data_IF_478129878143
#
_entry.id   IF_478129878143
#
_cell.length_a   1.000
_cell.length_b   1.000
_cell.length_c   1.000
_cell.angle_alpha   90.00
_cell.angle_beta   90.00
_cell.angle_gamma   90.00
#
_symmetry.space_group_name_H-M   'P 1'
#
loop_
_entity.id
_entity.type
_entity.pdbx_description
1 polymer ?
#
# COMPACT_ATOMS: atom_id res chain seq x y z
N UNK A 1 -32.51 9.55 -18.46
CA UNK A 1 -32.70 9.94 -17.21
C UNK A 1 -31.67 10.34 -16.28
N UNK A 2 -31.43 10.52 -15.59
CA UNK A 2 -30.46 11.45 -14.55
C UNK A 2 -30.76 10.97 -13.05
N UNK A 3 -29.70 10.30 -12.32
CA UNK A 3 -29.45 9.81 -11.04
C UNK A 3 -28.52 10.56 -10.08
N UNK A 4 -29.13 10.93 -8.63
CA UNK A 4 -28.23 11.28 -7.76
C UNK A 4 -28.51 10.97 -6.55
N UNK A 5 -27.03 11.01 -5.87
CA UNK A 5 -27.50 10.45 -4.21
C UNK A 5 -27.51 11.65 -2.97
N UNK A 6 -28.62 12.25 -2.60
CA UNK A 6 -28.88 13.28 -1.33
C UNK A 6 -28.52 12.37 -0.18
N UNK A 7 -27.65 13.56 0.27
CA UNK A 7 -26.88 13.64 1.92
C UNK A 7 -26.33 14.77 2.06
N UNK A 8 -25.56 14.50 3.03
CA UNK A 8 -25.06 16.17 3.99
C UNK A 8 -24.69 17.03 2.94
N UNK A 9 -23.99 16.63 2.16
CA UNK A 9 -22.93 17.66 1.14
C UNK A 9 -23.82 18.21 -0.22
N UNK A 10 -24.81 17.83 -0.35
CA UNK A 10 -26.01 18.28 -1.12
C UNK A 10 -25.56 16.95 -2.39
N UNK A 11 -26.37 16.99 -3.44
CA UNK A 11 -26.59 16.05 -4.39
C UNK A 11 -25.37 15.63 -4.92
N UNK A 12 -25.07 14.34 -5.14
CA UNK A 12 -23.87 13.64 -5.92
C UNK A 12 -24.41 13.19 -6.95
N UNK A 13 -23.63 13.42 -8.50
CA UNK A 13 -24.55 13.06 -9.31
C UNK A 13 -23.71 11.82 -9.70
N UNK A 14 -24.70 10.78 -10.74
CA UNK A 14 -24.51 9.44 -10.77
C UNK A 14 -24.39 9.06 -12.50
N UNK A 15 -23.15 8.91 -12.92
CA UNK A 15 -23.39 8.74 -14.69
C UNK A 15 -23.42 7.28 -15.01
N UNK A 16 -24.80 7.19 -15.84
CA UNK A 16 -25.04 5.52 -16.15
C UNK A 16 -23.98 4.96 -16.69
N UNK A 17 -23.91 3.70 -16.18
CA UNK A 17 -22.56 3.00 -15.89
C UNK A 17 -20.59 3.24 -15.78
N UNK A 18 -20.73 4.46 -14.81
CA UNK A 18 -19.55 4.89 -14.34
C UNK A 18 -19.18 4.81 -13.29
N UNK A 19 -18.33 4.32 -12.52
CA UNK A 19 -18.07 4.28 -10.85
C UNK A 19 -18.06 5.42 -10.45
N UNK A 20 -18.70 5.91 -9.42
CA UNK A 20 -18.55 7.48 -8.25
C UNK A 20 -17.70 6.35 -6.97
N UNK A 21 -17.07 7.07 -6.60
CA UNK A 21 -16.91 6.37 -5.56
C UNK A 21 -16.92 7.70 -4.01
N UNK A 22 -17.34 7.29 -3.03
CA UNK A 22 -17.98 7.83 -1.92
C UNK A 22 -17.54 7.47 -0.68
N UNK A 23 -17.34 8.19 0.20
CA UNK A 23 -16.42 8.44 1.21
C UNK A 23 -16.16 9.61 2.10
N UNK A 24 -15.24 9.50 3.41
CA UNK A 24 -14.68 10.71 3.63
C UNK A 24 -14.17 12.08 3.34
N UNK A 25 -14.68 12.81 3.00
CA UNK A 25 -14.65 13.78 2.13
C UNK A 25 -15.57 14.94 1.60
N UNK A 26 -15.11 15.95 1.30
CA UNK A 26 -16.25 17.16 0.74
C UNK A 26 -17.14 16.77 -0.30
N UNK A 27 -16.93 15.63 -1.22
CA UNK A 27 -18.50 15.03 -2.01
C UNK A 27 -19.27 14.82 -1.36
N UNK A 28 -19.19 14.14 0.03
CA UNK A 28 -20.49 13.78 0.75
C UNK A 28 -20.21 14.54 2.08
N UNK A 29 -19.43 15.56 2.57
CA UNK A 29 -19.14 16.04 3.79
C UNK A 29 -18.67 15.45 4.82
N UNK A 30 -18.72 14.30 4.90
CA UNK A 30 -18.26 13.21 5.97
C UNK A 30 -16.76 13.36 6.20
N UNK A 31 -16.39 13.65 7.38
CA UNK A 31 -15.36 13.93 8.08
C UNK A 31 -14.92 12.79 9.25
N UNK A 32 -16.05 12.06 9.08
CA UNK A 32 -15.44 10.66 10.34
C UNK A 32 -14.37 9.94 9.64
N UNK A 33 -13.24 9.76 10.70
CA UNK A 33 -11.91 8.59 10.26
C UNK A 33 -12.31 7.14 9.97
N UNK A 34 -13.80 6.71 10.57
CA UNK A 34 -13.82 5.79 10.86
C UNK A 34 -14.38 5.41 9.25
N UNK A 35 -15.07 6.53 8.46
CA UNK A 35 -15.45 6.55 7.55
C UNK A 35 -13.93 6.11 6.19
N UNK A 36 -13.68 5.15 5.63
CA UNK A 36 -12.65 5.37 4.43
C UNK A 36 -12.82 6.51 3.32
N UNK A 37 -11.86 7.72 2.80
CA UNK A 37 -12.06 8.25 1.56
C UNK A 37 -12.55 7.57 0.39
N UNK A 38 -12.69 6.27 0.03
CA UNK A 38 -13.32 5.18 -0.39
C UNK A 38 -14.09 4.01 0.11
N UNK A 39 -15.06 4.63 0.49
CA UNK A 39 -15.49 4.10 1.35
C UNK A 39 -16.86 2.60 0.51
N UNK A 40 -17.60 3.30 -0.50
CA UNK A 40 -18.05 2.35 -1.28
C UNK A 40 -17.84 2.78 -2.91
N UNK A 41 -18.11 1.75 -3.94
CA UNK A 41 -18.43 2.48 -5.40
C UNK A 41 -19.80 2.19 -5.63
N UNK A 42 -20.26 3.57 -6.20
CA UNK A 42 -21.83 2.99 -6.47
C UNK A 42 -21.80 3.55 -8.62
N UNK A 43 -22.45 2.54 -8.79
CA UNK A 43 -22.37 2.53 -10.30
C UNK A 43 -23.98 2.60 -10.69
N UNK A 44 -24.75 3.70 -11.22
CA UNK A 44 -26.03 3.66 -11.58
C UNK A 44 -26.31 3.39 -13.12
N UNK A 45 -27.15 2.03 -13.18
CA UNK A 45 -28.27 1.74 -14.19
C UNK A 45 -29.50 2.15 -14.47
N UNK A 46 -29.17 3.52 -15.31
CA UNK A 46 -29.54 3.77 -16.10
C UNK A 46 -31.49 2.68 -17.21
N UNK A 47 -30.90 1.85 -17.58
CA UNK A 47 -31.67 0.96 -18.11
C UNK A 47 -32.70 0.15 -16.96
N UNK A 48 -32.45 0.03 -15.57
CA UNK A 48 -32.74 -0.78 -14.90
C UNK A 48 -33.08 0.02 -13.68
N UNK A 49 -33.16 1.51 -13.82
CA UNK A 49 -33.11 2.82 -12.89
C UNK A 49 -32.94 2.32 -11.48
N UNK A 50 -31.50 1.54 -10.86
CA UNK A 50 -31.00 1.08 -9.99
C UNK A 50 -29.75 1.72 -9.66
N UNK A 51 -28.69 1.68 -9.07
CA UNK A 51 -27.65 1.57 -8.70
C UNK A 51 -26.91 0.51 -7.67
N UNK A 52 -25.92 -0.08 -8.24
CA UNK A 52 -25.27 -1.08 -7.46
C UNK A 52 -23.97 -0.26 -6.70
N UNK A 53 -24.05 -0.65 -5.37
CA UNK A 53 -23.36 -0.26 -4.41
C UNK A 53 -22.13 -1.50 -3.79
N UNK A 54 -20.93 -1.23 -3.91
CA UNK A 54 -20.18 -1.92 -3.32
C UNK A 54 -18.96 -1.97 -2.48
N UNK A 55 -19.06 -2.30 -1.01
CA UNK A 55 -18.81 -1.75 0.21
C UNK A 55 -16.58 -1.66 -0.10
N UNK A 56 -16.02 -1.18 0.02
CA UNK A 56 -14.66 -1.26 -0.36
C UNK A 56 -13.53 -0.98 0.69
N UNK A 57 -14.58 0.39 2.12
CA UNK A 57 -13.89 0.29 3.20
C UNK A 57 -14.07 -0.63 4.34
N UNK A 58 -13.28 -0.98 5.06
CA UNK A 58 -13.30 -2.01 6.28
C UNK A 58 -14.37 -2.04 6.90
N UNK A 59 -14.61 -1.19 7.59
CA UNK A 59 -16.10 -0.70 8.01
C UNK A 59 -17.12 -0.77 7.38
N UNK A 60 -18.23 -1.24 7.93
CA UNK A 60 -19.47 -2.10 7.45
C UNK A 60 -20.37 -0.41 6.94
N UNK A 61 -20.96 -0.64 5.60
CA UNK A 61 -21.58 0.04 5.00
C UNK A 61 -23.09 -0.86 4.85
N UNK A 62 -24.07 -0.43 4.88
CA UNK A 62 -25.56 -0.94 4.64
C UNK A 62 -25.95 0.03 3.71
N UNK A 63 -27.21 -1.22 3.16
CA UNK A 63 -28.30 -0.81 1.90
C UNK A 63 -29.54 -0.99 2.63
N UNK A 64 -30.63 -0.57 2.37
CA UNK A 64 -31.87 -0.69 3.06
C UNK A 64 -32.02 -1.81 4.30
N UNK A 65 -31.13 -1.51 5.31
CA UNK A 65 -31.10 -2.06 6.44
C UNK A 65 -30.34 -3.11 6.62
N UNK A 66 -30.10 -3.49 5.86
CA UNK A 66 -28.70 -4.84 5.21
C UNK A 66 -27.17 -4.20 5.73
N UNK A 67 -26.42 -4.75 6.34
CA UNK A 67 -24.95 -4.52 6.04
C UNK A 67 -24.61 -5.24 5.35
N UNK A 68 -23.35 -4.57 4.84
CA UNK A 68 -22.68 -5.01 3.54
C UNK A 68 -21.33 -5.35 4.44
N UNK A 69 -20.52 -6.26 3.59
CA UNK A 69 -18.89 -6.80 4.26
C UNK A 69 -18.23 -6.12 3.02
N UNK A 70 -16.64 -6.05 3.26
CA UNK A 70 -15.87 -5.68 2.32
C UNK A 70 -15.98 -6.59 1.21
N UNK A 71 -16.08 -6.19 -0.04
CA UNK A 71 -16.30 -6.49 -1.30
C UNK A 71 -17.85 -7.22 -1.56
N UNK A 72 -18.83 -7.04 -0.93
CA UNK A 72 -19.94 -7.07 -1.10
C UNK A 72 -20.04 -6.01 -1.73
N UNK A 73 -21.55 -6.48 -2.47
CA UNK A 73 -22.33 -5.86 -3.57
C UNK A 73 -23.82 -5.51 -3.82
N UNK A 74 -24.06 -4.51 -3.64
CA UNK A 74 -26.06 -4.52 -2.91
C UNK A 74 -26.86 -3.87 -4.23
N UNK A 75 -27.92 -3.93 -5.01
CA UNK A 75 -28.55 -3.37 -5.84
C UNK A 75 -28.93 -1.91 -4.85
N UNK A 76 -29.14 -0.70 -4.92
CA UNK A 76 -29.94 0.16 -4.19
C UNK A 76 -30.82 0.77 -5.53
N UNK A 77 -32.41 0.48 -4.93
CA UNK A 77 -33.64 0.77 -5.80
C UNK A 77 -34.01 2.31 -5.02
N UNK A 78 -34.75 2.82 -5.96
CA UNK A 78 -35.11 4.66 -5.52
C UNK A 78 -36.09 4.33 -4.20
N UNK A 79 -35.59 5.06 -3.40
CA UNK A 79 -36.19 5.11 -2.10
C UNK A 79 -35.45 4.63 -0.86
N UNK A 80 -34.76 3.68 -1.25
CA UNK A 80 -34.00 3.11 -0.06
C UNK A 80 -32.75 4.24 0.09
N UNK A 81 -32.19 3.72 1.30
CA UNK A 81 -31.32 4.16 1.72
C UNK A 81 -29.66 3.53 2.22
N UNK A 82 -29.12 4.37 1.34
CA UNK A 82 -26.99 4.02 1.54
C UNK A 82 -26.24 4.48 3.03
N UNK A 83 -26.31 3.68 4.24
CA UNK A 83 -25.58 4.11 5.14
C UNK A 83 -23.80 4.07 4.99
N UNK A 84 -23.56 5.21 5.05
CA UNK A 84 -21.65 4.73 4.43
C UNK A 84 -21.27 4.29 5.13
N UNK A 85 -21.37 4.29 6.60
CA UNK A 85 -20.23 3.69 7.19
C UNK A 85 -20.67 3.42 8.79
N UNK A 86 -20.81 2.13 9.12
CA UNK A 86 -21.57 2.07 10.72
C UNK A 86 -22.84 2.68 10.89
N UNK A 87 -24.28 2.45 10.09
CA UNK A 87 -25.05 2.80 10.33
C UNK A 87 -25.47 4.61 10.52
N UNK A 88 -24.22 4.94 9.72
CA UNK A 88 -24.40 6.39 10.09
C UNK A 88 -24.30 7.07 8.41
N UNK A 89 -24.69 8.31 8.13
CA UNK A 89 -24.05 9.29 7.13
C UNK A 89 -25.41 8.78 5.77
N UNK A 90 -26.56 8.91 6.21
CA UNK A 90 -27.78 8.48 5.03
C UNK A 90 -27.60 9.15 3.52
N UNK A 91 -27.30 8.21 2.65
CA UNK A 91 -27.37 8.85 1.10
C UNK A 91 -28.88 8.13 0.66
N UNK A 92 -29.82 9.33 -0.23
CA UNK A 92 -30.99 8.53 -0.71
C UNK A 92 -31.00 8.51 -2.34
N UNK A 93 -31.06 7.65 -2.76
CA UNK A 93 -31.13 7.34 -4.87
C UNK A 93 -32.19 8.16 -4.92
N UNK A 94 -32.06 9.34 -6.20
CA UNK A 94 -33.09 10.15 -6.20
C UNK A 94 -32.86 9.79 -7.85
N UNK A 95 -33.77 9.47 -8.90
CA UNK A 95 -34.15 8.95 -9.94
C UNK A 95 -35.22 10.25 -10.86
N UNK A 96 -34.41 11.17 -12.47
CA UNK A 96 -35.79 11.37 -13.17
C UNK A 96 -36.01 11.61 -14.17
N UNK A 97 -36.56 10.89 -15.01
CA UNK A 97 -36.84 10.73 -15.92
C UNK A 97 -37.25 9.12 -16.39
N UNK A 98 -37.89 8.60 -17.46
CA UNK A 98 -38.23 7.49 -17.82
C UNK A 98 -36.90 6.40 -18.54
N UNK A 99 -37.09 5.15 -18.01
CA UNK A 99 -35.69 4.06 -18.70
C UNK A 99 -36.20 3.50 -20.23
N UNK A 100 -34.63 3.97 -20.62
CA UNK A 100 -35.28 3.33 -22.23
C UNK A 100 -34.53 2.00 -22.92
N UNK A 101 -35.50 0.62 -22.85
CA UNK A 101 -35.16 -0.43 -23.36
C UNK A 101 -34.12 -0.56 -24.63
N UNK A 102 -33.42 -1.41 -24.30
CA UNK A 102 -32.19 -1.85 -25.95
C UNK A 102 -33.22 -2.91 -26.50
N UNK A 103 -33.45 -3.02 -27.73
CA UNK A 103 -33.70 -3.71 -28.85
C UNK A 103 -32.94 -5.04 -29.27
N UNK A 104 -33.50 -6.29 -29.67
CA UNK A 104 -32.19 -7.33 -29.62
C UNK A 104 -32.26 -7.15 -31.42
N UNK A 105 -31.05 -7.95 -32.02
CA UNK A 105 -30.90 -7.94 -33.07
C UNK A 105 -30.80 -9.17 -33.91
N UNK A 106 -31.11 -9.40 -34.64
CA UNK A 106 -31.71 -10.90 -36.12
C UNK A 106 -30.40 -10.86 -36.85
N UNK A 107 -29.88 -12.06 -37.56
CA UNK A 107 -28.83 -12.80 -38.44
C UNK A 107 -28.71 -12.87 -39.84
N UNK A 108 -28.16 -13.05 -40.50
CA UNK A 108 -27.22 -12.34 -41.36
C UNK A 108 -27.78 -13.07 -42.87
N UNK A 109 -26.74 -12.05 -43.67
CA UNK A 109 -25.89 -12.28 -45.00
C UNK A 109 -25.43 -10.96 -45.75
N UNK A 110 -24.43 -11.13 -46.54
CA UNK A 110 -23.19 -11.44 -46.86
C UNK A 110 -22.59 -10.04 -47.66
N UNK A 111 -21.95 -9.86 -47.91
CA UNK A 111 -20.68 -9.80 -49.00
C UNK A 111 -18.95 -8.75 -48.47
N UNK A 112 -17.54 -9.33 -49.03
CA UNK A 112 -16.57 -9.36 -48.70
C UNK A 112 -15.40 -8.08 -49.01
N UNK A 113 -14.31 -7.94 -48.91
CA UNK A 113 -13.60 -6.83 -47.47
C UNK A 113 -13.11 -5.97 -47.75
N UNK A 114 -12.25 -5.30 -46.78
CA UNK A 114 -11.25 -5.16 -47.14
C UNK A 114 -9.95 -5.83 -45.40
N UNK A 115 -8.86 -6.59 -45.45
CA UNK A 115 -8.68 -7.10 -44.35
C UNK A 115 -8.23 -5.82 -43.44
N UNK A 116 -9.30 -6.63 -41.89
CA UNK A 116 -9.52 -6.25 -40.79
C UNK A 116 -8.18 -6.21 -40.14
N UNK A 117 -6.76 -5.92 -39.73
CA UNK A 117 -5.93 -5.77 -38.59
C UNK A 117 -6.95 -6.56 -37.38
N UNK A 118 -6.69 -7.22 -36.63
CA UNK A 118 -6.83 -7.80 -35.75
C UNK A 118 -7.44 -6.83 -34.70
N UNK A 119 -8.47 -6.91 -33.72
CA UNK A 119 -8.72 -6.43 -32.57
C UNK A 119 -7.25 -7.10 -31.44
N UNK A 120 -6.45 -5.69 -31.15
CA UNK A 120 -5.37 -6.02 -30.54
C UNK A 120 -6.04 -5.93 -29.26
N UNK A 121 -5.83 -7.61 -28.76
CA UNK A 121 -5.97 -7.67 -26.88
C UNK A 121 -5.52 -6.37 -26.16
N UNK A 122 -6.32 -5.87 -25.19
CA UNK A 122 -5.55 -4.85 -24.40
C UNK A 122 -4.39 -5.48 -23.90
N UNK A 123 -3.33 -4.42 -24.31
CA UNK A 123 -2.18 -4.70 -24.16
C UNK A 123 -1.97 -4.80 -22.66
N UNK A 124 -0.76 -5.87 -21.73
CA UNK A 124 -0.85 -6.27 -20.90
C UNK A 124 0.15 -4.90 -20.42
N UNK A 125 -0.31 -3.59 -19.09
CA UNK A 125 0.14 -2.91 -18.96
C UNK A 125 1.49 -2.91 -18.74
N UNK A 126 1.96 -1.91 -19.63
CA UNK A 126 3.66 -1.50 -20.05
C UNK A 126 4.07 -1.28 -18.79
N UNK A 127 5.36 -2.32 -18.12
CA UNK A 127 5.40 -2.19 -17.30
C UNK A 127 6.53 -1.04 -16.91
N UNK A 128 7.06 -0.39 -15.67
CA UNK A 128 8.39 0.88 -15.70
C UNK A 128 8.23 1.41 -14.47
N UNK A 129 8.85 2.27 -14.69
CA UNK A 129 8.51 3.14 -13.29
C UNK A 129 7.37 4.12 -13.40
N UNK A 130 7.02 4.53 -11.91
CA UNK A 130 6.37 5.54 -11.82
C UNK A 130 7.15 6.26 -10.20
N UNK A 131 7.05 7.55 -10.45
CA UNK A 131 6.67 8.47 -9.16
C UNK A 131 5.28 8.86 -8.48
N UNK A 132 5.28 8.84 -7.30
CA UNK A 132 4.50 9.15 -6.61
C UNK A 132 4.74 9.96 -5.16
N UNK A 133 4.48 10.99 -5.14
CA UNK A 133 5.17 12.30 -4.34
C UNK A 133 6.74 11.81 -4.11
N UNK A 134 6.98 11.05 -2.76
CA UNK A 134 8.79 11.05 -2.10
C UNK A 134 8.44 9.35 -2.04
N UNK A 135 7.99 8.64 -3.34
CA UNK A 135 8.10 7.07 -3.65
C UNK A 135 8.67 6.85 -5.21
N UNK A 136 9.58 6.39 -5.51
CA UNK A 136 9.18 5.57 -6.79
C UNK A 136 8.73 4.24 -6.51
N UNK A 137 8.16 3.70 -7.98
CA UNK A 137 7.84 2.52 -7.62
C UNK A 137 8.07 2.01 -9.17
N UNK A 138 8.59 0.58 -9.81
CA UNK A 138 9.00 -0.03 -10.46
C UNK A 138 8.17 -1.31 -11.15
N UNK A 139 7.48 -1.59 -11.52
CA UNK A 139 6.46 -2.87 -12.23
C UNK A 139 6.91 -3.14 -13.53
N UNK A 140 7.44 -4.53 -13.15
CA UNK A 140 8.07 -5.55 -14.38
C UNK A 140 6.71 -6.13 -15.16
N UNK A 141 7.27 -5.57 -16.72
CA UNK A 141 6.05 -6.41 -17.32
C UNK A 141 5.76 -8.11 -17.21
N UNK A 142 4.43 -8.35 -16.58
CA UNK A 142 4.38 -9.73 -16.64
C UNK A 142 4.46 -10.18 -15.06
N UNK A 143 4.88 -9.70 -14.18
CA UNK A 143 4.60 -9.21 -12.64
C UNK A 143 2.94 -9.59 -12.24
N UNK A 144 3.00 -10.73 -11.78
CA UNK A 144 1.16 -10.66 -11.13
C UNK A 144 0.96 -10.56 -9.53
N UNK A 145 0.15 -10.48 -9.50
CA UNK A 145 -0.45 -9.97 -8.37
C UNK A 145 -0.84 -11.21 -7.18
N UNK A 146 -0.23 -11.35 -6.36
CA UNK A 146 -0.40 -12.49 -5.50
C UNK A 146 -0.95 -12.59 -3.91
N UNK A 147 -1.61 -13.24 -3.80
CA UNK A 147 -1.81 -12.95 -1.70
C UNK A 147 -1.23 -13.11 -0.88
N UNK A 148 0.55 -13.70 -1.68
CA UNK A 148 1.32 -13.89 -0.90
C UNK A 148 2.45 -13.13 -1.20
N UNK A 149 3.10 -12.01 -0.37
CA UNK A 149 4.16 -11.23 -0.74
C UNK A 149 5.88 -11.92 -0.16
N UNK A 150 6.66 -11.92 -0.62
CA UNK A 150 7.93 -11.98 -0.41
C UNK A 150 8.96 -10.99 -0.25
N UNK A 151 8.88 -10.17 0.88
CA UNK A 151 8.94 -8.76 0.67
C UNK A 151 10.83 -8.59 1.05
N UNK A 152 12.00 -7.97 0.25
CA UNK A 152 13.18 -7.97 0.50
C UNK A 152 13.75 -6.67 0.94
N UNK A 153 14.68 -5.92 1.65
CA UNK A 153 15.31 -4.91 1.49
C UNK A 153 16.06 -5.06 0.08
N UNK A 154 16.73 -3.77 -0.44
CA UNK A 154 17.90 -4.07 -1.51
C UNK A 154 19.15 -4.56 -1.00
N UNK A 155 20.12 -3.17 -0.31
CA UNK A 155 21.49 -3.32 -0.13
C UNK A 155 21.65 -3.90 1.47
N UNK A 156 22.45 -4.72 1.31
CA UNK A 156 22.83 -5.04 2.42
C UNK A 156 21.81 -6.83 2.45
N UNK A 157 20.93 -6.98 1.80
CA UNK A 157 20.05 -8.00 1.56
C UNK A 157 20.20 -8.74 0.37
N UNK A 158 19.62 -8.15 -0.98
CA UNK A 158 19.41 -8.96 -2.26
C UNK A 158 21.22 -8.39 -2.97
N UNK A 159 21.92 -7.60 -2.21
CA UNK A 159 22.82 -6.98 -2.86
C UNK A 159 23.76 -6.45 -2.04
N UNK A 160 25.28 -6.53 -2.09
CA UNK A 160 26.25 -6.03 -1.10
C UNK A 160 27.19 -4.94 -2.15
N UNK A 161 28.06 -3.94 -1.64
CA UNK A 161 28.94 -3.86 -2.68
C UNK A 161 30.18 -4.59 -2.98
N UNK A 162 30.43 -4.59 -4.55
CA UNK A 162 31.63 -5.01 -4.66
C UNK A 162 33.09 -4.71 -4.43
N UNK A 163 33.43 -3.54 -3.96
CA UNK A 163 34.64 -3.00 -3.10
C UNK A 163 34.28 -3.36 -1.91
N UNK A 164 33.46 -3.91 -0.84
CA UNK A 164 33.32 -4.19 0.08
C UNK A 164 33.71 -3.15 0.98
N UNK A 165 33.16 -1.98 0.85
CA UNK A 165 32.90 -0.50 1.59
C UNK A 165 31.86 -0.43 2.14
N UNK A 166 31.32 0.67 3.02
CA UNK A 166 30.06 0.76 3.53
C UNK A 166 29.07 1.00 2.54
N UNK A 167 29.61 1.94 1.70
CA UNK A 167 28.97 3.03 0.70
C UNK A 167 29.24 2.30 -0.86
N UNK A 168 28.32 2.51 -1.29
CA UNK A 168 29.00 2.02 -2.98
C UNK A 168 29.90 3.59 -3.35
N UNK A 169 31.00 2.90 -4.45
CA UNK A 169 31.88 4.09 -4.94
C UNK A 169 31.28 4.30 -5.92
N UNK A 170 30.27 3.84 -7.40
CA UNK A 170 29.78 3.64 -8.31
C UNK A 170 28.91 3.11 -8.53
N UNK A 171 27.74 3.38 -9.51
CA UNK A 171 26.50 2.89 -9.71
C UNK A 171 26.34 1.79 -9.77
N UNK A 172 28.00 0.41 -10.91
CA UNK A 172 28.63 -0.55 -10.75
C UNK A 172 28.71 -1.69 -9.67
N UNK A 173 29.24 -0.66 -8.19
CA UNK A 173 29.82 -1.18 -7.22
C UNK A 173 28.94 -1.66 -6.22
N UNK A 174 27.79 -3.20 -6.92
CA UNK A 174 27.65 -3.98 -6.42
C UNK A 174 27.67 -5.35 -7.24
N UNK A 175 27.08 -6.26 -6.39
CA UNK A 175 26.96 -7.78 -6.50
C UNK A 175 25.83 -8.50 -5.76
N UNK A 176 25.66 -9.72 -6.24
CA UNK A 176 24.40 -10.04 -5.50
C UNK A 176 25.42 -10.71 -3.93
N UNK A 177 24.50 -10.75 -2.81
CA UNK A 177 24.86 -10.95 -1.88
C UNK A 177 25.66 -12.45 -1.17
N UNK A 178 24.22 -13.08 -1.88
CA UNK A 178 25.26 -14.66 -1.56
C UNK A 178 24.03 -15.29 -2.87
N UNK A 179 25.05 -16.43 -3.19
CA UNK A 179 25.08 -17.05 -4.45
C UNK A 179 23.59 -17.91 -4.51
N UNK A 180 23.37 -18.51 -3.44
CA UNK A 180 21.84 -19.06 -3.08
C UNK A 180 20.36 -18.01 -3.67
N UNK A 181 20.77 -16.88 -3.52
CA UNK A 181 19.57 -15.79 -4.05
C UNK A 181 18.95 -16.05 -4.98
N UNK A 182 19.65 -16.09 -6.01
CA UNK A 182 18.43 -16.40 -7.90
C UNK A 182 17.77 -17.72 -7.28
N UNK A 183 18.56 -18.56 -6.97
CA UNK A 183 17.81 -19.65 -6.61
C UNK A 183 16.96 -19.66 -5.78
N UNK A 184 16.91 -19.24 -4.78
CA UNK A 184 15.82 -18.81 -3.55
C UNK A 184 14.76 -17.89 -4.10
N UNK A 185 14.99 -17.16 -4.88
CA UNK A 185 14.08 -15.91 -5.04
C UNK A 185 12.94 -16.87 -6.49
N UNK A 186 13.82 -17.48 -7.37
CA UNK A 186 12.95 -18.30 -8.40
C UNK A 186 11.90 -19.25 -7.68
N UNK A 187 12.81 -20.23 -6.10
CA UNK A 187 11.88 -21.30 -5.97
C UNK A 187 10.51 -20.31 -5.07
N UNK A 188 10.48 -18.97 -4.79
CA UNK A 188 9.56 -18.18 -4.21
C UNK A 188 8.57 -18.08 -5.49
N UNK A 189 8.83 -17.57 -6.11
CA UNK A 189 8.26 -17.38 -7.45
C UNK A 189 7.40 -18.61 -8.05
N UNK A 190 7.93 -19.66 -7.63
CA UNK A 190 7.64 -20.82 -8.59
C UNK A 190 6.23 -21.18 -7.23
N UNK A 191 6.61 -21.04 -5.81
CA UNK A 191 5.48 -21.33 -4.87
C UNK A 191 4.35 -20.34 -4.83
N UNK A 192 4.27 -19.12 -6.05
CA UNK A 192 3.51 -18.35 -5.90
C UNK A 192 3.33 -17.35 -4.96
N UNK A 193 4.65 -16.60 -4.48
CA UNK A 193 5.44 -15.58 -4.07
C UNK A 193 4.85 -14.54 -5.18
N UNK A 194 4.75 -13.55 -4.87
CA UNK A 194 4.84 -12.11 -6.07
C UNK A 194 6.19 -11.67 -4.52
N UNK A 195 7.40 -11.46 -5.62
CA UNK A 195 8.57 -10.62 -5.02
C UNK A 195 8.63 -9.08 -5.27
N UNK A 196 8.85 -8.56 -3.86
CA UNK A 196 9.01 -6.86 -4.02
C UNK A 196 9.84 -6.80 -2.96
N UNK A 197 10.71 -5.91 -3.30
CA UNK A 197 11.42 -4.44 -3.21
C UNK A 197 10.96 -3.69 -2.44
N UNK A 198 11.34 -3.39 -0.99
CA UNK A 198 11.35 -2.27 -0.53
C UNK A 198 12.30 -1.51 0.26
N UNK A 199 12.91 -0.85 -0.26
CA UNK A 199 14.25 0.35 -0.18
C UNK A 199 14.19 1.44 0.26
N UNK A 200 15.09 2.37 1.49
CA UNK A 200 15.14 3.25 2.09
C UNK A 200 16.48 3.79 0.72
N UNK A 201 15.95 4.87 0.33
CA UNK A 201 16.90 5.89 -1.11
C UNK A 201 17.06 7.54 -0.42
N UNK A 202 17.46 7.63 0.66
CA UNK A 202 17.36 9.03 0.96
C UNK A 202 18.27 10.21 0.42
N UNK A 203 19.77 9.41 -0.16
CA UNK A 203 20.62 9.82 -1.35
C UNK A 203 19.52 10.70 -2.30
N UNK A 204 18.97 10.57 -2.62
CA UNK A 204 18.02 10.44 -4.16
C UNK A 204 17.02 12.36 -3.60
N UNK A 205 16.90 12.15 -1.99
CA UNK A 205 15.69 13.69 -1.78
C UNK A 205 17.03 14.36 -1.62
N UNK A 206 18.63 14.05 -1.07
CA UNK A 206 19.70 15.20 -0.53
C UNK A 206 20.30 15.28 -1.86
N UNK A 207 19.96 14.86 -3.51
CA UNK A 207 20.98 15.50 -4.45
C UNK A 207 22.04 14.55 -4.41
N UNK A 208 22.36 13.81 -3.65
CA UNK A 208 23.51 12.75 -3.59
C UNK A 208 23.25 11.44 -4.88
N UNK A 209 22.32 11.12 -4.85
CA UNK A 209 22.14 10.16 -5.87
C UNK A 209 21.07 10.27 -6.90
N UNK A 210 21.57 10.40 -8.43
CA UNK A 210 20.48 10.40 -9.53
C UNK A 210 19.10 9.66 -9.28
N UNK A 211 18.19 9.85 -9.32
CA UNK A 211 16.75 8.27 -9.80
C UNK A 211 17.49 7.89 -10.85
N UNK A 212 17.93 8.15 -11.69
CA UNK A 212 17.93 7.32 -12.92
C UNK A 212 18.90 6.26 -12.94
N UNK A 213 20.11 6.65 -12.28
CA UNK A 213 21.07 5.87 -11.82
C UNK A 213 20.83 4.91 -10.83
N UNK A 214 20.27 5.34 -9.92
CA UNK A 214 19.26 3.73 -8.96
C UNK A 214 18.15 2.99 -10.07
N UNK A 215 17.57 3.75 -11.03
CA UNK A 215 16.44 2.93 -11.47
C UNK A 215 17.63 1.82 -12.56
N UNK A 216 18.40 2.30 -13.50
CA UNK A 216 19.46 1.41 -13.76
C UNK A 216 19.65 0.73 -13.03
N UNK A 217 20.45 0.27 -12.05
CA UNK A 217 21.08 -0.50 -11.12
C UNK A 217 19.86 -1.58 -10.76
N UNK A 218 18.70 -1.12 -10.36
CA UNK A 218 18.05 -1.95 -9.98
C UNK A 218 17.59 -2.83 -11.03
N UNK A 219 17.16 -2.49 -12.49
CA UNK A 219 17.08 -3.57 -13.76
C UNK A 219 17.98 -4.23 -13.74
N UNK A 220 19.51 -3.58 -13.76
CA UNK A 220 20.51 -4.81 -13.80
C UNK A 220 20.73 -5.40 -12.67
N UNK A 221 20.37 -5.45 -11.21
CA UNK A 221 20.81 -6.38 -10.32
C UNK A 221 19.27 -7.32 -10.51
N UNK A 222 18.20 -6.90 -11.18
CA UNK A 222 16.57 -7.78 -11.36
C UNK A 222 17.27 -9.00 -12.76
N UNK A 223 17.84 -8.33 -13.81
CA UNK A 223 18.59 -9.19 -14.78
C UNK A 223 19.37 -10.03 -14.46
N UNK A 224 20.44 -9.35 -13.64
CA UNK A 224 21.29 -10.70 -12.66
C UNK A 224 20.68 -11.88 -12.22
N UNK A 225 19.26 -11.26 -11.60
CA UNK A 225 19.07 -11.97 -10.66
C UNK A 225 18.15 -13.28 -11.51
N UNK A 226 17.66 -12.88 -12.51
CA UNK A 226 17.19 -13.84 -13.34
C UNK A 226 15.37 -13.36 -12.47
N UNK A 227 14.93 -12.99 -11.84
CA UNK A 227 13.86 -13.22 -11.42
C UNK A 227 13.06 -11.31 -11.44
N UNK A 228 11.56 -11.36 -11.81
CA UNK A 228 10.94 -9.89 -12.02
C UNK A 228 10.64 -9.73 -10.45
N UNK A 229 11.10 -8.76 -9.59
CA UNK A 229 11.11 -7.74 -8.71
C UNK A 229 9.99 -6.55 -8.90
N UNK A 230 8.84 -6.43 -8.12
CA UNK A 230 8.17 -4.97 -7.86
C UNK A 230 8.83 -4.43 -7.03
N UNK A 231 9.32 -3.23 -7.18
CA UNK A 231 10.47 -2.52 -6.56
C UNK A 231 9.69 -1.30 -6.01
N UNK A 232 9.66 -0.83 -4.65
CA UNK A 232 9.46 0.61 -4.12
C UNK A 232 10.44 1.20 -3.20
N UNK A 233 10.52 2.35 -3.63
CA UNK A 233 11.85 3.41 -3.15
C UNK A 233 11.17 4.28 -2.72
N UNK A 234 11.66 4.51 -0.92
CA UNK A 234 11.54 5.98 -0.10
C UNK A 234 12.80 6.32 -0.40
N UNK A 235 12.14 7.73 -1.43
CA UNK A 235 13.45 8.95 -1.79
C UNK A 235 13.43 9.66 -0.75
N UNK A 236 12.34 9.56 0.17
CA UNK A 236 12.71 10.69 1.34
C UNK A 236 12.60 10.42 2.36
N UNK A 237 12.49 11.42 3.81
CA UNK A 237 12.17 11.02 4.72
C UNK A 237 10.31 11.61 5.13
N UNK A 238 9.79 10.65 5.96
CA UNK A 238 8.19 10.41 5.76
C UNK A 238 7.56 9.12 6.00
N UNK A 239 6.27 9.34 5.78
CA UNK A 239 5.30 7.67 5.46
C UNK A 239 5.69 6.60 4.57
N UNK A 240 6.70 6.67 3.67
CA UNK A 240 7.36 5.40 2.99
C UNK A 240 8.35 5.02 3.72
N UNK A 241 9.50 5.90 4.25
CA UNK A 241 10.77 5.86 4.75
C UNK A 241 10.16 4.72 5.97
N UNK A 242 11.22 3.17 5.55
CA UNK A 242 10.87 2.30 6.53
C UNK A 242 11.61 2.83 8.19
N UNK A 243 11.37 2.27 9.31
CA UNK A 243 9.82 1.46 9.21
C UNK A 243 8.57 1.56 9.12
N UNK A 244 8.33 2.56 8.39
CA UNK A 244 6.83 3.03 8.14
C UNK A 244 6.08 2.33 7.54
N UNK A 245 5.03 2.07 7.20
CA UNK A 245 4.30 1.58 6.42
C UNK A 245 3.56 1.96 4.88
N UNK A 246 4.14 2.89 4.24
CA UNK A 246 3.56 3.71 3.59
C UNK A 246 3.79 3.13 2.16
N UNK A 247 5.26 2.51 2.16
CA UNK A 247 5.54 1.20 0.92
C UNK A 247 4.77 -0.03 1.05
N UNK A 248 4.45 -0.66 2.42
CA UNK A 248 3.44 -1.58 2.08
C UNK A 248 1.84 -1.29 2.01
N UNK A 249 1.81 -0.17 2.42
CA UNK A 249 0.28 0.39 2.54
C UNK A 249 0.15 0.60 0.42
N UNK A 250 1.01 1.27 0.06
CA UNK A 250 1.12 1.39 -1.52
C UNK A 250 1.10 0.10 -2.17
N UNK A 251 2.01 -0.97 -1.26
CA UNK A 251 1.86 -1.85 -2.30
C UNK A 251 0.41 -2.42 -2.31
N UNK A 252 0.01 -2.94 -0.79
CA UNK A 252 -1.56 -3.36 -0.69
C UNK A 252 -2.20 -2.93 -1.72
N UNK A 253 -3.01 -1.66 -1.23
CA UNK A 253 -3.79 -0.43 -2.22
C UNK A 253 -3.97 -0.38 -3.91
N UNK A 254 -2.68 -0.04 -4.27
CA UNK A 254 -1.95 0.52 -5.53
C UNK A 254 -1.45 -0.73 -6.29
N UNK A 255 -0.39 -1.28 -6.03
CA UNK A 255 0.28 -1.86 -6.25
C UNK A 255 0.27 -3.60 -6.90
N UNK A 256 -1.12 -4.12 -5.92
CA UNK A 256 -1.25 -5.65 -5.97
C UNK A 256 -2.28 -5.62 -6.87
N UNK A 257 -2.89 -4.68 -7.58
CA UNK A 257 -3.76 -5.16 -8.57
C UNK A 257 -5.32 -5.70 -7.13
N UNK A 258 -6.70 -6.02 -7.30
CA UNK A 258 -7.38 -6.39 -7.04
C UNK A 258 -7.29 -7.37 -6.22
N UNK A 259 -6.12 -8.08 -5.70
CA UNK A 259 -5.54 -9.27 -4.89
C UNK A 259 -5.07 -8.32 -3.21
N UNK A 260 -5.93 -9.13 -2.31
CA UNK A 260 -5.54 -8.45 -1.40
C UNK A 260 -4.31 -9.11 -0.70
N UNK A 261 -3.33 -8.77 -0.08
CA UNK A 261 -2.43 -9.95 0.65
C UNK A 261 -2.95 -10.47 1.90
N UNK A 262 -2.17 -11.91 2.33
CA UNK A 262 -2.25 -12.48 3.42
C UNK A 262 -1.18 -12.18 4.01
N UNK A 263 -1.72 -11.08 5.18
CA UNK A 263 -0.21 -11.33 6.26
C UNK A 263 0.91 -12.26 6.41
N UNK A 264 -0.28 -13.17 6.98
CA UNK A 264 0.08 -14.57 7.59
C UNK A 264 1.35 -15.40 6.69
N UNK A 265 0.68 -15.43 5.36
CA UNK A 265 1.24 -16.17 3.96
C UNK A 265 2.49 -15.48 3.70
N UNK A 266 2.97 -14.12 3.91
CA UNK A 266 4.19 -13.23 3.87
C UNK A 266 4.58 -13.35 5.05
N UNK A 267 5.86 -12.71 4.00
CA UNK A 267 7.02 -12.81 4.77
C UNK A 267 8.06 -11.47 4.43
N UNK A 268 8.42 -10.72 5.53
CA UNK A 268 9.94 -9.97 4.89
C UNK A 268 11.39 -10.00 5.49
N UNK A 269 12.36 -9.78 4.48
CA UNK A 269 13.78 -10.03 4.62
C UNK A 269 14.86 -8.94 4.43
N UNK A 270 15.11 -8.57 5.17
CA UNK A 270 16.33 -7.35 5.57
C UNK A 270 17.28 -7.50 7.02
N UNK A 271 18.68 -7.02 6.29
CA UNK A 271 19.64 -6.67 7.40
C UNK A 271 19.19 -5.93 8.25
N UNK A 272 18.77 -4.51 8.21
CA UNK A 272 18.57 -3.62 8.82
C UNK A 272 18.18 -4.26 10.30
N UNK A 273 18.47 -4.94 11.20
CA UNK A 273 17.76 -6.30 11.80
C UNK A 273 18.04 -5.80 13.22
N UNK A 274 18.61 -4.76 13.86
CA UNK A 274 19.13 -4.69 15.35
C UNK A 274 20.04 -5.67 16.12
N UNK A 275 20.90 -6.15 14.96
CA UNK A 275 22.19 -7.29 15.57
C UNK A 275 22.66 -6.62 16.23
N UNK A 276 23.69 -7.10 17.89
CA UNK A 276 24.03 -6.69 18.64
C UNK A 276 25.84 -6.84 17.84
N UNK A 277 26.72 -6.35 18.21
CA UNK A 277 28.62 -6.72 17.99
C UNK A 277 28.33 -8.15 18.10
N UNK A 278 29.15 -8.54 16.83
CA UNK A 278 29.71 -10.44 16.84
C UNK A 278 28.80 -11.02 16.82
N UNK A 279 27.50 -11.14 16.42
CA UNK A 279 26.20 -11.69 15.80
C UNK A 279 26.80 -12.78 15.32
N UNK A 280 27.65 -12.66 14.05
CA UNK A 280 28.16 -14.22 13.78
C UNK A 280 29.60 -13.39 13.40
N UNK A 281 30.48 -14.69 13.20
CA UNK A 281 32.36 -14.62 13.06
C UNK A 281 32.31 -13.78 11.72
N UNK A 282 33.41 -12.62 12.19
CA UNK A 282 33.54 -11.72 11.01
C UNK A 282 32.86 -10.60 11.38
N UNK A 283 31.27 -10.49 11.90
CA UNK A 283 30.61 -9.61 12.29
C UNK A 283 30.85 -8.48 13.54
N UNK A 284 31.93 -7.79 13.11
CA UNK A 284 32.24 -7.19 15.06
C UNK A 284 31.60 -5.99 14.96
N UNK A 285 30.68 -5.72 13.91
CA UNK A 285 30.10 -4.05 14.19
C UNK A 285 28.47 -4.76 14.57
N UNK A 286 27.68 -4.06 15.36
CA UNK A 286 26.24 -4.05 15.12
C UNK A 286 25.54 -3.59 14.10
N UNK A 287 24.37 -3.95 13.97
CA UNK A 287 23.91 -3.37 12.70
C UNK A 287 23.37 -1.76 12.55
N UNK A 288 23.70 -1.31 11.69
CA UNK A 288 23.65 0.45 11.25
C UNK A 288 22.21 0.68 12.04
N UNK A 289 21.00 -0.05 11.80
CA UNK A 289 20.01 0.34 12.11
C UNK A 289 18.64 -1.20 12.46
N UNK A 290 17.72 -0.90 12.63
CA UNK A 290 16.81 -2.23 13.28
C UNK A 290 15.20 -1.94 12.63
N UNK A 291 15.23 -0.50 11.06
CA UNK A 291 14.59 -0.59 10.19
C UNK A 291 13.62 -1.38 9.14
N UNK A 292 14.75 -2.57 9.18
CA UNK A 292 14.05 -4.01 8.90
C UNK A 292 12.94 -4.64 9.28
N UNK A 293 13.51 -5.27 10.58
CA UNK A 293 12.51 -5.32 11.24
C UNK A 293 11.43 -4.82 12.14
N UNK A 294 11.72 -3.52 12.43
CA UNK A 294 10.70 -2.56 12.57
C UNK A 294 8.77 -2.53 11.45
N UNK A 295 9.89 -2.15 10.38
CA UNK A 295 8.91 -2.49 9.11
C UNK A 295 8.07 -3.76 9.38
N UNK A 296 8.81 -4.79 9.02
CA UNK A 296 8.06 -6.12 9.53
C UNK A 296 7.03 -6.04 10.74
N UNK A 297 7.86 -5.72 11.54
CA UNK A 297 6.67 -5.53 12.84
C UNK A 297 5.62 -4.56 12.86
N UNK A 298 5.96 -3.53 12.06
CA UNK A 298 4.74 -2.34 12.24
C UNK A 298 3.27 -3.43 10.92
N UNK A 299 3.61 -4.03 9.80
CA UNK A 299 3.25 -4.77 9.03
C UNK A 299 2.35 -5.73 9.46
N UNK A 300 3.12 -6.64 10.88
CA UNK A 300 2.53 -8.04 10.90
C UNK A 300 3.56 -8.90 10.16
N UNK A 301 4.22 -8.85 9.64
CA UNK A 301 4.84 -9.68 8.47
C UNK A 301 5.85 -10.74 9.51
N UNK A 302 5.57 -11.58 9.23
CA UNK A 302 7.16 -12.50 9.45
C UNK A 302 8.60 -11.93 9.05
N UNK A 303 9.60 -11.65 10.09
CA UNK A 303 10.92 -11.38 9.61
C UNK A 303 11.80 -12.51 10.01
N UNK A 304 12.79 -11.71 8.42
CA UNK A 304 14.08 -13.06 8.29
C UNK A 304 14.90 -11.94 7.91
N UNK A 305 16.40 -13.14 8.57
CA UNK A 305 17.58 -11.95 8.07
C UNK A 305 18.01 -12.59 6.92
N UNK A 306 18.52 -11.90 5.77
CA UNK A 306 19.01 -12.18 4.75
C UNK A 306 20.30 -13.93 4.66
N UNK A 307 20.82 -14.09 6.13
CA UNK A 307 21.21 -15.29 6.24
C UNK A 307 20.56 -16.78 7.32
N UNK A 308 19.41 -16.15 7.58
CA UNK A 308 18.28 -16.68 7.77
C UNK A 308 17.53 -17.37 6.95
N UNK A 309 16.86 -16.53 5.57
CA UNK A 309 16.35 -16.37 4.98
C UNK A 309 17.17 -17.83 3.72
N UNK A 310 18.40 -17.32 3.45
CA UNK A 310 19.27 -17.62 1.79
C UNK A 310 20.18 -18.88 2.36
N UNK A 311 21.00 -18.52 3.84
CA UNK A 311 21.69 -19.64 3.66
C UNK A 311 21.65 -20.74 5.13
N UNK A 312 20.36 -20.69 5.71
CA UNK A 312 19.53 -21.44 6.78
C UNK A 312 20.22 -21.49 7.75
N UNK A 313 20.72 -20.28 8.21
CA UNK A 313 21.38 -20.07 9.64
C UNK A 313 20.09 -19.83 10.83
N UNK A 314 20.57 -19.91 11.87
CA UNK A 314 19.47 -20.09 13.03
C UNK A 314 19.60 -18.26 13.08
N UNK A 315 18.74 -18.04 14.29
CA UNK A 315 18.12 -16.63 14.34
C UNK A 315 19.23 -16.22 14.69
N UNK A 316 19.72 -15.23 15.06
CA UNK A 316 20.55 -13.62 15.36
C UNK A 316 20.04 -13.38 16.69
N UNK A 317 20.46 -13.22 17.81
CA UNK A 317 20.38 -11.91 18.72
C UNK A 317 20.06 -10.71 18.81
N UNK A 318 19.06 -10.03 18.76
CA UNK A 318 18.54 -8.58 18.53
C UNK A 318 18.22 -8.00 19.58
N UNK A 319 18.07 -6.29 19.77
CA UNK A 319 17.68 -5.58 20.19
C UNK A 319 16.29 -4.80 19.03
N UNK A 320 15.52 -4.56 20.38
CA UNK A 320 14.83 -3.48 19.76
C UNK A 320 15.13 -2.38 20.27
N UNK A 321 14.01 -0.70 19.78
CA UNK A 321 14.45 0.53 20.49
C UNK A 321 14.05 0.09 21.87
N UNK A 322 14.63 0.90 22.75
CA UNK A 322 13.72 1.05 24.06
C UNK A 322 12.31 1.57 24.12
N UNK A 323 12.18 2.48 23.56
CA UNK A 323 10.90 2.79 23.57
C UNK A 323 9.84 2.37 22.30
N UNK A 324 8.79 1.54 23.05
CA UNK A 324 7.70 1.01 21.92
C UNK A 324 6.32 2.04 21.92
N UNK A 325 6.09 2.75 20.75
CA UNK A 325 4.74 3.29 20.89
C UNK A 325 3.83 2.54 20.88
N UNK A 326 3.56 0.68 20.99
CA UNK A 326 2.70 0.25 21.36
C UNK A 326 1.98 0.27 22.36
N UNK A 327 2.99 0.03 23.58
CA UNK A 327 2.52 0.46 24.77
C UNK A 327 2.09 2.11 25.49
N UNK A 328 1.90 2.94 24.51
CA UNK A 328 1.28 4.21 24.63
C UNK A 328 0.07 3.93 24.32
N UNK A 329 -0.99 4.21 25.60
CA UNK A 329 -2.69 4.58 25.73
C UNK A 329 -2.94 5.86 25.16
N UNK A 330 -3.48 5.78 24.04
CA UNK A 330 -3.95 6.97 23.77
C UNK A 330 -4.98 7.23 24.03
N UNK A 331 -5.66 6.56 24.98
CA UNK A 331 -6.68 7.05 25.96
C UNK A 331 -6.45 7.15 27.09
N UNK A 332 -5.15 6.89 27.60
CA UNK A 332 -4.53 7.45 29.38
C UNK A 332 -5.27 8.65 29.88
N UNK A 333 -6.12 8.81 30.57
CA UNK A 333 -6.60 10.11 31.10
C UNK A 333 -5.78 10.96 31.70
N UNK A 334 -5.47 12.07 31.09
CA UNK A 334 -4.15 12.76 31.78
C UNK A 334 -4.28 12.89 33.55
N UNK A 335 -2.62 12.62 33.94
CA UNK A 335 -3.35 12.78 34.90
C UNK A 335 -3.80 13.67 35.82
N UNK A 336 -4.63 13.82 36.45
CA UNK A 336 -5.28 15.18 37.45
C UNK A 336 -4.28 16.26 37.77
N UNK A 337 -3.99 17.13 37.22
CA UNK A 337 -3.54 18.69 37.98
C UNK A 337 -4.02 17.95 39.50
N UNK A 338 -2.51 18.12 40.47
CA UNK A 338 -2.87 17.78 42.11
C UNK A 338 -3.15 19.24 42.32
N UNK A 339 -2.85 20.39 41.60
CA UNK A 339 -3.09 21.49 41.86
C UNK A 339 -4.19 22.28 40.85
N UNK A 340 -4.68 23.44 41.13
CA UNK A 340 -5.12 24.29 40.25
C UNK A 340 -3.89 24.54 39.05
N UNK A 341 -4.05 24.21 37.26
CA UNK A 341 -3.94 24.59 36.68
C UNK A 341 -3.47 26.58 36.52
N UNK A 342 -4.14 27.07 37.01
CA UNK A 342 -5.24 28.40 36.51
C UNK A 342 -5.30 29.28 37.87
N UNK A 343 -4.31 30.81 38.00
CA UNK A 343 -4.63 31.41 38.70
C UNK A 343 -5.20 32.15 38.84
N UNK A 344 -5.98 33.06 39.77
CA UNK A 344 -6.21 34.25 39.81
C UNK A 344 -5.95 35.55 39.91
N UNK A 345 -4.89 35.14 40.20
CA UNK A 345 -3.35 36.64 40.39
C UNK A 345 -2.57 36.09 39.04
N UNK A 346 -1.77 37.58 38.88
CA UNK A 346 -1.04 37.46 37.72
C UNK A 346 0.43 36.87 38.29
N UNK A 347 0.62 35.66 37.51
CA UNK A 347 1.52 34.63 37.64
C UNK A 347 2.46 34.34 36.24
N UNK A 348 4.00 33.55 35.84
CA UNK A 348 4.53 33.30 35.13
C UNK A 348 4.79 31.78 34.77
N UNK A 349 3.98 31.40 33.88
CA UNK A 349 4.09 29.72 33.68
C UNK A 349 5.28 29.16 33.01
N UNK A 350 6.10 28.74 33.70
CA UNK A 350 7.62 27.88 33.36
C UNK A 350 7.19 26.79 33.07
N UNK A 351 7.01 26.66 31.64
CA UNK A 351 6.85 25.05 30.56
C UNK A 351 8.08 24.32 30.96
N UNK A 352 8.52 23.22 31.31
CA UNK A 352 9.87 22.25 31.22
C UNK A 352 9.64 20.78 30.51
N UNK A 353 10.31 20.63 29.23
CA UNK A 353 9.98 19.89 28.20
C UNK A 353 11.14 19.58 27.18
N UNK A 354 11.30 18.12 26.36
CA UNK A 354 11.58 18.14 25.14
C UNK A 354 11.02 18.82 24.57
N UNK A 355 11.58 19.37 22.96
CA UNK A 355 10.73 19.85 22.40
C UNK A 355 10.29 18.88 21.28
N UNK A 356 8.84 19.32 20.60
CA UNK A 356 7.91 18.03 20.06
C UNK A 356 7.63 17.03 21.17
N UNK A 357 7.65 17.71 22.56
CA UNK A 357 7.13 16.55 22.99
C UNK A 357 5.80 16.57 23.68
N UNK A 358 5.07 17.31 23.50
CA UNK A 358 3.57 17.71 23.27
C UNK A 358 2.72 16.92 22.57
#
# INVERSE_FOLDING_TARGET
MRAELRGLAGPVALPDGQPVLLGRGPLTGVTDRKCSRRQVEIVADYAEGTARVTQLGVNPSSVGGSVLGRGVCRTLSPGQTLLLVNGKYPLVLHLQGSPRPKKRPPSPSLEPPPARRAPQDPSPPQGGWQKVGALLVFTPSGVRPSTKIAGFDLDGTLITTRSGKVFPTSPDDWRILYPEIPKRLKQLRDEGFKLVVFTNQLGISRGRLRPELFQAKVEAVMERLGVALQVLVATGPGVYRKPVLGMWDHLCEKANGDVAVSVPDSFYVGDAAGRPPNWAPGRKKKDFSCSDRLFALNAGLRFLTPEEKFLGWAPAPFELPAFDPRHLDPKAPPEPPKDELVSDKPEVLLTVGFPGGE
#
